data_IF_627969099907
#
_entry.id   IF_627969099907
#
_cell.length_a   1.000
_cell.length_b   1.000
_cell.length_c   1.000
_cell.angle_alpha   90.00
_cell.angle_beta   90.00
_cell.angle_gamma   90.00
#
_symmetry.space_group_name_H-M   'P 1'
#
loop_
_entity.id
_entity.type
_entity.pdbx_description
1 polymer ?
#
# COMPACT_ATOMS: atom_id res chain seq x y z
N UNK A 1 24.86 -7.32 13.92
CA UNK A 1 25.27 -7.24 12.16
C UNK A 1 24.73 -5.54 12.29
N UNK A 2 25.47 -4.75 12.00
CA UNK A 2 24.54 -3.08 11.52
C UNK A 2 24.28 -3.45 10.12
N UNK A 3 22.92 -3.24 9.54
CA UNK A 3 22.75 -2.74 8.16
C UNK A 3 22.06 -1.85 8.07
N UNK A 4 23.50 -0.90 7.57
CA UNK A 4 23.15 0.04 6.26
C UNK A 4 21.82 1.14 6.86
N UNK A 5 21.88 2.07 7.51
CA UNK A 5 21.43 3.18 7.21
C UNK A 5 22.61 4.80 7.01
N UNK A 6 23.36 4.57 5.98
CA UNK A 6 23.94 5.44 5.18
C UNK A 6 23.93 5.45 3.76
N UNK A 7 22.14 5.36 3.14
CA UNK A 7 22.67 6.29 1.96
C UNK A 7 22.34 7.68 1.91
N UNK A 8 23.06 7.98 0.63
CA UNK A 8 23.54 9.69 0.76
C UNK A 8 22.54 10.55 0.59
N UNK A 9 21.23 9.88 0.19
CA UNK A 9 19.74 10.83 -0.29
C UNK A 9 18.76 11.45 1.15
N UNK A 10 19.31 11.23 1.93
CA UNK A 10 18.54 12.18 3.45
C UNK A 10 18.47 13.45 3.31
N UNK A 11 17.74 13.62 2.13
CA UNK A 11 17.75 15.32 2.87
C UNK A 11 16.71 15.78 3.94
N UNK A 12 16.47 16.93 4.73
CA UNK A 12 15.85 16.88 5.11
C UNK A 12 14.07 16.55 5.38
N UNK A 13 13.82 17.08 3.93
CA UNK A 13 12.22 16.93 3.46
C UNK A 13 12.24 15.53 3.98
N UNK A 14 12.60 14.61 3.53
CA UNK A 14 12.47 13.11 3.94
C UNK A 14 12.02 12.56 5.42
N UNK A 15 13.13 13.15 5.87
CA UNK A 15 13.14 13.14 7.72
C UNK A 15 12.02 13.79 8.03
N UNK A 16 11.73 15.04 7.71
CA UNK A 16 10.03 15.94 8.22
C UNK A 16 8.86 15.12 7.44
N UNK A 17 9.38 14.44 6.60
CA UNK A 17 8.07 13.13 6.42
C UNK A 17 7.33 12.05 6.88
N UNK A 18 8.62 11.56 7.18
CA UNK A 18 8.45 10.57 8.16
C UNK A 18 8.31 11.06 9.51
N UNK A 19 8.83 12.01 10.11
CA UNK A 19 8.29 12.68 11.22
C UNK A 19 6.90 13.00 11.41
N UNK A 20 6.16 13.31 9.99
CA UNK A 20 4.84 13.36 10.26
C UNK A 20 3.95 12.19 9.80
N UNK A 21 4.36 10.93 9.41
CA UNK A 21 3.79 9.73 8.81
C UNK A 21 3.83 9.24 10.39
N UNK A 22 4.61 9.47 11.41
CA UNK A 22 4.90 8.91 12.74
C UNK A 22 4.01 9.70 13.63
N UNK A 23 3.97 11.22 13.75
CA UNK A 23 2.55 11.85 14.11
C UNK A 23 1.58 11.59 13.86
N UNK A 24 1.26 11.43 12.67
CA UNK A 24 -0.30 10.73 11.93
C UNK A 24 -0.52 9.52 12.98
N UNK A 25 0.53 8.40 12.98
CA UNK A 25 -0.01 7.09 13.74
C UNK A 25 -0.15 7.47 14.71
N UNK A 26 0.73 8.06 15.78
CA UNK A 26 0.47 8.18 17.34
C UNK A 26 -1.07 9.15 17.32
N UNK A 27 -1.45 10.26 16.32
CA UNK A 27 -2.72 10.70 16.53
C UNK A 27 -3.95 9.27 16.03
N UNK A 28 -3.72 8.66 15.41
CA UNK A 28 -4.58 7.40 14.58
C UNK A 28 -4.57 6.84 16.27
N UNK A 29 -3.93 5.98 16.72
CA UNK A 29 -3.89 5.09 17.86
C UNK A 29 -4.92 6.06 19.03
N UNK A 30 -4.76 6.78 19.47
CA UNK A 30 -5.62 7.63 20.25
C UNK A 30 -6.83 8.04 19.55
N UNK A 31 -7.25 7.72 18.58
CA UNK A 31 -8.67 7.53 17.99
C UNK A 31 -9.45 6.15 17.58
N UNK A 32 -8.34 4.93 18.26
CA UNK A 32 -9.51 4.10 17.99
C UNK A 32 -8.06 3.43 17.13
N UNK A 33 -7.42 3.30 16.63
CA UNK A 33 -6.35 2.65 15.85
C UNK A 33 -6.42 2.65 14.78
N UNK A 34 -5.36 1.43 13.77
CA UNK A 34 -5.59 0.97 12.50
C UNK A 34 -5.84 0.06 11.99
N UNK A 35 -6.73 -0.35 11.50
CA UNK A 35 -7.42 -1.40 10.63
C UNK A 35 -6.63 -2.00 9.66
N UNK A 36 -6.23 -0.75 8.96
CA UNK A 36 -5.75 -1.48 7.56
C UNK A 36 -4.79 -1.02 6.69
N UNK A 37 -3.68 -1.22 6.13
CA UNK A 37 -2.94 -0.37 4.85
C UNK A 37 -3.25 -0.49 4.06
N UNK A 38 -3.26 0.48 2.86
CA UNK A 38 -3.46 0.57 1.39
C UNK A 38 -2.51 0.49 1.08
N UNK A 39 -2.24 0.92 0.06
CA UNK A 39 -0.41 0.46 -1.09
C UNK A 39 -1.24 0.41 -2.24
N UNK A 40 -1.34 2.01 -2.98
CA UNK A 40 -1.82 1.92 -4.24
C UNK A 40 -0.50 1.79 -5.06
N UNK A 41 -0.25 1.05 -6.03
CA UNK A 41 0.85 0.85 -7.02
C UNK A 41 0.03 1.69 -8.52
N UNK A 42 0.69 2.21 -9.46
CA UNK A 42 0.31 1.76 -10.89
C UNK A 42 0.84 0.25 -11.39
N UNK A 43 -0.17 -0.60 -11.99
CA UNK A 43 0.50 -1.34 -13.11
C UNK A 43 1.18 -1.41 -13.75
N UNK A 44 2.00 -2.45 -14.16
CA UNK A 44 3.64 -1.76 -14.94
C UNK A 44 4.70 -2.51 -13.62
N UNK A 45 5.64 -1.51 -13.83
CA UNK A 45 6.82 -1.90 -13.28
C UNK A 45 6.77 -1.72 -11.65
N UNK A 46 6.87 -2.67 -10.46
CA UNK A 46 7.42 -2.54 -9.00
C UNK A 46 8.56 -1.53 -9.17
N UNK A 47 8.47 -0.17 -9.16
CA UNK A 47 9.74 0.51 -8.95
C UNK A 47 10.80 0.58 -7.53
N UNK A 48 11.66 0.62 -7.37
CA UNK A 48 12.60 1.27 -6.29
C UNK A 48 12.08 1.72 -5.38
N UNK A 49 11.41 3.26 -5.92
CA UNK A 49 10.11 3.91 -5.28
C UNK A 49 9.38 2.77 -4.02
N UNK A 50 8.12 1.99 -4.88
CA UNK A 50 7.45 1.51 -4.09
C UNK A 50 7.90 0.78 -3.23
N UNK A 51 8.81 -0.26 -3.53
CA UNK A 51 9.44 -1.16 -2.32
C UNK A 51 10.09 -0.44 -1.16
N UNK A 52 10.86 0.56 -1.63
CA UNK A 52 11.09 1.59 -0.35
C UNK A 52 9.96 1.82 0.64
N UNK A 53 8.82 2.58 -0.22
CA UNK A 53 7.62 3.05 0.30
C UNK A 53 6.80 1.86 1.44
N UNK A 54 6.96 0.80 0.67
CA UNK A 54 6.26 -0.50 1.53
C UNK A 54 7.56 -0.71 2.76
N UNK A 55 8.68 -0.82 2.54
CA UNK A 55 9.80 -0.99 3.58
C UNK A 55 9.54 -0.22 4.94
N UNK A 56 9.52 1.12 4.42
CA UNK A 56 9.33 2.01 5.68
C UNK A 56 7.79 2.16 6.19
N UNK A 57 6.92 2.23 5.36
CA UNK A 57 5.43 2.14 6.38
C UNK A 57 5.37 0.67 7.18
N UNK A 58 5.21 -0.46 5.73
CA UNK A 58 5.01 -1.95 6.41
C UNK A 58 5.46 -2.26 7.69
N UNK A 59 7.00 -2.14 7.56
CA UNK A 59 7.73 -2.61 8.11
C UNK A 59 8.63 -1.67 8.80
N UNK A 60 8.86 -1.11 9.02
CA UNK A 60 9.47 -0.02 10.04
C UNK A 60 8.42 0.68 10.72
N UNK A 61 7.53 1.88 9.93
CA UNK A 61 6.75 2.51 11.19
C UNK A 61 5.51 1.49 11.66
N UNK A 62 4.68 0.05 11.02
CA UNK A 62 4.16 -0.35 11.74
C UNK A 62 4.72 -1.67 11.80
N UNK A 63 5.92 -2.01 11.85
CA UNK A 63 6.13 -3.12 12.38
C UNK A 63 5.60 -4.74 11.92
N UNK A 64 4.86 -4.76 10.50
CA UNK A 64 4.31 -5.49 9.91
C UNK A 64 3.07 -5.92 11.19
N UNK A 65 2.68 -5.11 11.81
CA UNK A 65 1.41 -5.32 13.00
C UNK A 65 0.02 -5.14 12.06
N UNK A 66 0.34 -3.91 11.28
CA UNK A 66 -1.30 -3.56 10.74
C UNK A 66 -1.19 -4.35 9.14
N UNK A 67 -2.60 -5.31 8.86
CA UNK A 67 -2.45 -5.77 7.47
C UNK A 67 -2.12 -4.96 6.70
N UNK A 68 -2.15 -5.22 5.33
CA UNK A 68 -1.76 -4.26 4.14
C UNK A 68 -2.46 -4.95 3.19
N UNK A 69 -3.31 -4.39 2.31
CA UNK A 69 -3.70 -4.78 0.60
C UNK A 69 -3.28 -3.66 -0.26
N UNK A 70 -3.26 -4.39 -1.14
CA UNK A 70 -2.52 -3.98 -2.18
C UNK A 70 -3.53 -3.36 -3.45
N UNK A 71 -3.54 -2.18 -3.76
CA UNK A 71 -4.24 -1.69 -5.41
C UNK A 71 -2.89 -1.63 -6.46
N UNK A 72 -3.59 -2.34 -7.52
CA UNK A 72 -3.09 -1.92 -8.53
C UNK A 72 -3.84 -1.05 -9.88
N UNK A 73 -3.69 0.15 -9.72
CA UNK A 73 -4.12 0.95 -10.73
C UNK A 73 -4.07 0.98 -12.03
N UNK A 74 -4.50 1.85 -12.93
CA UNK A 74 -3.88 2.02 -14.32
C UNK A 74 -4.08 1.27 -15.37
N UNK A 75 -5.23 -0.16 -15.18
CA UNK A 75 -5.41 -1.42 -15.61
C UNK A 75 -6.60 -1.33 -16.51
N UNK A 76 -6.94 -0.17 -17.07
CA UNK A 76 -8.11 0.11 -18.26
C UNK A 76 -7.79 -0.67 -19.62
N UNK A 77 -6.61 -0.80 -20.07
CA UNK A 77 -6.30 -1.39 -20.81
C UNK A 77 -5.77 -3.00 -20.82
N UNK A 78 -5.84 -3.48 -19.45
CA UNK A 78 -5.31 -5.23 -19.47
C UNK A 78 -6.93 -5.74 -20.30
N UNK A 79 -5.84 -6.95 -21.16
CA UNK A 79 -6.78 -7.77 -22.34
C UNK A 79 -7.69 -8.33 -20.90
N UNK A 80 -9.14 -8.62 -21.90
CA UNK A 80 -10.19 -9.03 -20.76
C UNK A 80 -10.33 -8.56 -19.22
N UNK A 81 -10.23 -8.93 -17.94
CA UNK A 81 -10.60 -8.98 -16.72
C UNK A 81 -9.10 -8.04 -15.98
N UNK A 82 -9.33 -7.13 -15.48
CA UNK A 82 -8.56 -6.22 -14.35
C UNK A 82 -7.31 -7.03 -14.16
N UNK A 83 -8.47 -8.41 -13.27
CA UNK A 83 -7.62 -9.15 -12.38
C UNK A 83 -6.37 -10.00 -13.43
N UNK A 84 -6.60 -9.89 -14.61
CA UNK A 84 -5.27 -10.93 -15.39
C UNK A 84 -4.22 -10.37 -15.22
N UNK A 85 -3.64 -8.90 -15.32
CA UNK A 85 -2.58 -8.52 -14.49
C UNK A 85 -1.81 -8.87 -13.38
N UNK A 86 -2.82 -8.74 -12.36
CA UNK A 86 -2.54 -9.69 -10.91
C UNK A 86 -2.04 -11.67 -11.39
N UNK A 87 -2.66 -11.89 -12.14
CA UNK A 87 -1.86 -13.48 -12.02
C UNK A 87 -0.77 -13.42 -13.19
N UNK A 88 -0.85 -12.54 -14.14
CA UNK A 88 0.59 -13.01 -15.13
C UNK A 88 2.18 -12.01 -13.61
N UNK A 89 1.74 -10.93 -12.91
CA UNK A 89 2.75 -10.49 -11.90
C UNK A 89 2.81 -10.71 -10.60
N UNK A 90 1.68 -11.62 -10.18
CA UNK A 90 1.51 -11.62 -8.54
C UNK A 90 3.32 -12.55 -7.95
N UNK A 91 4.45 -13.13 -8.76
CA UNK A 91 5.60 -13.97 -8.62
C UNK A 91 6.58 -12.89 -8.78
N UNK A 92 6.35 -11.51 -8.92
CA UNK A 92 7.24 -10.41 -9.16
C UNK A 92 7.23 -9.54 -8.31
N UNK A 93 5.70 -9.53 -7.86
CA UNK A 93 5.67 -8.69 -6.86
C UNK A 93 5.78 -9.60 -5.27
N UNK A 94 5.61 -10.79 -5.55
CA UNK A 94 6.20 -11.39 -4.03
C UNK A 94 7.94 -11.47 -4.19
N UNK A 95 8.70 -11.65 -5.73
CA UNK A 95 9.77 -11.37 -5.39
C UNK A 95 10.80 -10.11 -4.90
N UNK A 96 9.84 -9.03 -4.95
CA UNK A 96 10.01 -7.78 -4.56
C UNK A 96 9.72 -7.78 -3.12
N UNK A 97 9.67 -8.29 -2.43
CA UNK A 97 9.37 -8.10 -1.08
C UNK A 97 7.98 -7.74 -0.24
N UNK A 98 7.17 -7.61 -1.59
CA UNK A 98 5.98 -7.20 -1.11
C UNK A 98 5.03 -8.14 -0.87
N UNK A 99 4.32 -8.38 0.18
CA UNK A 99 3.26 -8.85 0.85
C UNK A 99 1.97 -8.34 0.77
N UNK A 100 0.67 -8.84 0.71
CA UNK A 100 -0.54 -8.51 0.94
C UNK A 100 -1.73 -9.76 1.58
N UNK A 101 -2.43 -9.20 1.97
CA UNK A 101 -3.44 -9.80 2.76
C UNK A 101 -4.33 -10.06 1.91
N UNK A 102 -5.06 -8.76 0.79
CA UNK A 102 -5.49 -8.61 -0.18
C UNK A 102 -5.54 -8.06 -1.76
N UNK A 103 -5.64 -7.90 -2.46
CA UNK A 103 -5.47 -6.95 -3.58
C UNK A 103 -6.92 -6.72 -4.37
N UNK A 104 -6.68 -5.86 -4.97
CA UNK A 104 -7.69 -5.48 -6.13
C UNK A 104 -6.92 -4.65 -7.73
N UNK A 105 -6.93 -5.59 -8.86
CA UNK A 105 -6.50 -4.28 -9.66
C UNK A 105 -7.84 -3.50 -10.46
N UNK A 106 -7.88 -2.64 -10.70
CA UNK A 106 -8.75 -1.73 -10.50
C UNK A 106 -8.02 -0.63 -11.73
N UNK A 107 -9.06 0.41 -12.89
CA UNK A 107 -9.26 1.79 -13.22
C UNK A 107 -9.23 2.24 -12.11
N UNK A 108 -9.21 3.63 -12.38
CA UNK A 108 -9.56 5.15 -11.69
C UNK A 108 -10.37 6.32 -12.28
N UNK A 109 -10.35 5.68 -14.01
CA UNK A 109 -10.65 6.65 -14.78
C UNK A 109 -11.78 6.37 -15.47
N UNK A 110 -13.03 6.67 -16.04
CA UNK A 110 -14.01 6.46 -17.14
C UNK A 110 -13.60 6.93 -18.49
N UNK A 111 -12.23 7.21 -18.96
CA UNK A 111 -11.96 7.21 -19.69
C UNK A 111 -12.54 8.44 -20.52
N UNK A 112 -12.06 8.84 -22.18
CA UNK A 112 -13.09 9.92 -22.92
C UNK A 112 -13.97 9.12 -23.58
N UNK A 113 -15.21 9.68 -23.44
CA UNK A 113 -16.42 9.61 -23.76
C UNK A 113 -16.80 8.26 -22.47
N UNK A 114 -16.37 7.82 -21.66
CA UNK A 114 -16.90 6.99 -20.63
C UNK A 114 -16.20 5.61 -21.12
N UNK A 115 -15.74 5.56 -22.01
CA UNK A 115 -15.23 3.86 -22.75
C UNK A 115 -15.04 2.89 -21.62
N UNK A 116 -14.65 3.22 -20.16
CA UNK A 116 -13.84 2.92 -19.24
C UNK A 116 -14.97 2.39 -18.02
N UNK A 117 -16.37 3.52 -18.18
CA UNK A 117 -17.83 3.01 -17.44
C UNK A 117 -17.23 2.01 -16.66
N UNK A 118 -17.91 0.97 -17.45
CA UNK A 118 -18.13 -0.22 -17.01
C UNK A 118 -16.51 -0.85 -16.19
N UNK A 119 -15.76 -0.45 -16.58
CA UNK A 119 -14.67 -1.00 -15.48
C UNK A 119 -14.13 -0.31 -14.14
N UNK A 120 -14.50 0.73 -14.28
CA UNK A 120 -14.88 1.57 -13.12
C UNK A 120 -15.82 1.45 -12.20
N UNK A 121 -16.84 1.04 -12.68
CA UNK A 121 -17.70 0.61 -11.56
C UNK A 121 -17.36 -0.76 -11.27
N UNK A 122 -17.32 -1.77 -11.81
CA UNK A 122 -15.99 -2.87 -11.63
C UNK A 122 -15.38 -2.51 -10.80
N UNK A 123 -14.39 -2.06 -10.82
CA UNK A 123 -13.09 -1.60 -9.95
C UNK A 123 -14.01 -0.93 -8.51
N UNK A 124 -14.67 -0.58 -8.54
CA UNK A 124 -15.59 -0.03 -6.91
C UNK A 124 -15.92 -1.00 -6.21
N UNK A 125 -16.42 -2.31 -7.20
CA UNK A 125 -16.91 -3.60 -6.38
C UNK A 125 -15.94 -3.78 -5.86
N UNK A 126 -14.64 -4.00 -6.76
CA UNK A 126 -13.00 -4.83 -6.31
C UNK A 126 -13.30 -3.88 -4.31
N UNK A 127 -12.61 -2.74 -4.94
CA UNK A 127 -12.40 -2.29 -3.59
C UNK A 127 -12.68 -2.23 -2.49
N UNK A 128 -14.09 -2.45 -2.58
CA UNK A 128 -15.11 -2.58 -1.66
C UNK A 128 -15.01 -3.97 -0.93
N UNK A 129 -15.07 -5.14 -1.76
CA UNK A 129 -14.53 -6.34 -1.55
C UNK A 129 -13.36 -6.57 -0.84
N UNK A 130 -12.33 -5.66 -1.21
CA UNK A 130 -10.82 -6.08 -0.89
C UNK A 130 -11.26 -5.00 0.70
N UNK A 131 -11.73 -4.26 1.13
CA UNK A 131 -11.81 -3.43 1.84
C UNK A 131 -12.16 -3.91 2.95
N UNK A 132 -13.53 -4.93 2.74
CA UNK A 132 -14.10 -6.01 3.96
C UNK A 132 -13.62 -6.76 4.26
N UNK A 133 -12.31 -7.40 3.25
CA UNK A 133 -11.17 -8.14 3.41
C UNK A 133 -10.23 -7.91 4.78
N UNK A 134 -10.15 -6.26 3.83
CA UNK A 134 -9.16 -5.62 5.04
C UNK A 134 -9.22 -5.60 6.42
N UNK A 135 -10.45 -5.22 6.95
CA UNK A 135 -11.14 -4.67 7.76
C UNK A 135 -12.21 -5.38 9.15
N UNK A 136 -11.97 -7.09 8.49
CA UNK A 136 -12.64 -7.88 9.35
C UNK A 136 -12.42 -7.84 10.58
N UNK A 137 -10.77 -7.54 10.99
CA UNK A 137 -10.34 -7.44 12.27
C UNK A 137 -10.86 -6.52 13.54
N UNK A 138 -10.52 -6.09 14.36
CA UNK A 138 -9.82 -5.22 15.46
C UNK A 138 -8.84 -4.51 15.03
N UNK A 139 -9.08 -3.00 15.22
CA UNK A 139 -7.94 -1.96 14.94
C UNK A 139 -6.76 -2.59 15.40
N UNK A 140 -5.47 -2.50 14.85
CA UNK A 140 -4.04 -2.91 15.48
C UNK A 140 -3.83 -2.11 16.30
N UNK A 141 -3.34 -2.21 17.82
CA UNK A 141 -2.60 -1.24 18.51
C UNK A 141 -0.74 -1.23 17.94
N UNK A 142 -0.25 -0.22 17.74
CA UNK A 142 0.87 -0.42 17.41
C UNK A 142 1.65 0.46 18.05
N UNK A 143 2.45 -0.08 18.84
CA UNK A 143 3.51 0.13 19.79
C UNK A 143 4.64 1.12 19.24
N UNK A 144 4.53 2.78 19.33
CA UNK A 144 5.33 3.53 18.42
C UNK A 144 6.54 3.70 19.57
N UNK A 145 6.30 4.02 20.45
CA UNK A 145 7.22 3.68 21.74
C UNK A 145 8.66 3.78 21.46
N UNK A 146 8.63 2.57 20.63
CA UNK A 146 9.84 1.63 20.43
C UNK A 146 10.71 1.91 18.96
N UNK A 147 9.89 3.27 18.54
CA UNK A 147 10.50 3.42 17.00
C UNK A 147 11.93 3.99 17.14
N UNK A 148 11.85 5.25 17.76
CA UNK A 148 12.61 6.11 17.94
C UNK A 148 13.56 6.36 19.72
N UNK A 149 14.00 5.37 20.07
CA UNK A 149 14.60 5.01 21.53
C UNK A 149 16.43 5.14 20.63
N UNK A 150 16.69 6.51 20.90
CA UNK A 150 18.18 6.83 20.87
C UNK A 150 19.18 6.21 21.95
#
# INVERSE_FOLDING_TARGET
MQAGLKDPSMNGTYLDAVAKAHELILFLQEKGGIHGLILCIRGGRISDTVQKNYSLFYEILYQKQVPISLVFTGLENEQGDMDNWWTQNQAHVEKSGIASVAHACITTIKGYNNVYEPRYLESRKKVHKMLNELACGAACAVEADRQFAW
#
